data_IF_828153557116
#
_entry.id   IF_828153557116
#
_cell.length_a   1.000
_cell.length_b   1.000
_cell.length_c   1.000
_cell.angle_alpha   90.00
_cell.angle_beta   90.00
_cell.angle_gamma   90.00
#
_symmetry.space_group_name_H-M   'P 1'
#
loop_
_entity.id
_entity.type
_entity.pdbx_description
1 polymer ?
#
# COMPACT_ATOMS: atom_id res chain seq x y z
N UNK A 1 -14.64 37.56 19.12
CA UNK A 1 -15.02 35.76 18.26
C UNK A 1 -13.35 35.69 17.30
N UNK A 2 -12.59 34.31 17.98
CA UNK A 2 -11.61 33.58 16.49
C UNK A 2 -12.21 32.34 16.71
N UNK A 3 -13.10 31.56 16.20
CA UNK A 3 -13.51 30.30 16.24
C UNK A 3 -13.46 29.64 14.78
N UNK A 4 -13.12 30.29 13.73
CA UNK A 4 -13.64 29.95 12.41
C UNK A 4 -11.97 29.51 11.73
N UNK A 5 -10.82 29.89 12.31
CA UNK A 5 -9.16 29.61 11.83
C UNK A 5 -8.83 28.78 12.82
N UNK A 6 -8.90 28.48 13.70
CA UNK A 6 -8.42 26.98 14.16
C UNK A 6 -9.52 25.65 13.24
N UNK A 7 -10.91 26.22 13.48
CA UNK A 7 -11.64 25.00 12.45
C UNK A 7 -11.13 24.23 11.26
N UNK A 8 -10.49 25.39 10.36
CA UNK A 8 -10.10 25.17 9.04
C UNK A 8 -8.74 24.66 9.33
N UNK A 9 -7.84 25.25 9.98
CA UNK A 9 -6.52 24.61 10.27
C UNK A 9 -6.50 22.98 11.15
N UNK A 10 -7.42 22.70 11.79
CA UNK A 10 -7.66 21.60 12.30
C UNK A 10 -8.40 20.57 11.39
N UNK A 11 -8.96 21.23 10.39
CA UNK A 11 -9.71 20.29 9.05
C UNK A 11 -8.78 20.01 8.29
N UNK A 12 -7.65 20.83 7.61
CA UNK A 12 -6.82 20.54 7.02
C UNK A 12 -5.15 19.35 7.71
N UNK A 13 -5.15 19.89 8.58
CA UNK A 13 -4.46 19.05 9.76
C UNK A 13 -4.83 17.33 9.56
N UNK A 14 -6.27 17.44 10.19
CA UNK A 14 -6.75 15.65 10.29
C UNK A 14 -7.35 15.43 9.10
N UNK A 15 -7.17 15.83 8.22
CA UNK A 15 -8.12 15.15 6.93
C UNK A 15 -6.90 15.16 5.86
N UNK A 16 -6.47 16.15 5.75
CA UNK A 16 -5.19 16.78 4.59
C UNK A 16 -3.46 16.09 5.19
N UNK A 17 -3.48 15.95 6.28
CA UNK A 17 -2.01 16.07 7.06
C UNK A 17 -2.23 14.79 7.49
N UNK A 18 -3.23 14.07 8.04
CA UNK A 18 -3.38 12.37 8.59
C UNK A 18 -2.20 11.49 7.84
N UNK A 19 -2.14 11.49 6.49
CA UNK A 19 -1.12 11.07 5.73
C UNK A 19 0.28 11.14 6.08
N UNK A 20 0.58 12.38 6.54
CA UNK A 20 2.19 12.58 7.74
C UNK A 20 2.14 12.49 8.89
N UNK A 21 1.21 13.22 9.72
CA UNK A 21 1.58 12.97 10.76
C UNK A 21 0.07 12.07 11.46
N UNK A 22 0.41 11.00 12.43
CA UNK A 22 -0.67 10.52 12.75
C UNK A 22 -0.99 10.87 14.40
N UNK A 23 -2.23 12.15 14.40
CA UNK A 23 -2.72 12.42 15.45
C UNK A 23 -3.72 11.24 16.70
N UNK A 24 -3.22 11.14 17.73
CA UNK A 24 -3.52 10.51 18.98
C UNK A 24 -4.89 10.25 19.28
N UNK A 25 -6.05 11.04 18.16
CA UNK A 25 -6.73 11.45 19.32
C UNK A 25 -8.60 11.69 17.99
N UNK A 26 -8.11 10.45 17.26
CA UNK A 26 -9.57 10.24 15.88
C UNK A 26 -10.06 8.90 15.86
N UNK A 27 -11.73 8.81 16.73
CA UNK A 27 -11.80 8.06 16.97
C UNK A 27 -13.99 7.97 15.98
N UNK A 28 -13.57 7.18 14.99
CA UNK A 28 -15.21 6.82 14.63
C UNK A 28 -15.58 5.19 14.93
N UNK A 29 -16.52 5.41 15.55
CA UNK A 29 -17.04 4.46 16.46
C UNK A 29 -17.30 3.05 15.34
N UNK A 30 -16.70 2.03 16.14
CA UNK A 30 -16.88 0.43 15.07
C UNK A 30 -15.68 0.37 13.91
N UNK A 31 -14.37 0.07 14.41
CA UNK A 31 -13.57 -0.78 13.09
C UNK A 31 -13.10 -1.79 14.33
N UNK A 32 -13.07 -2.53 14.37
CA UNK A 32 -11.97 -4.30 14.56
C UNK A 32 -12.33 -5.40 13.41
N UNK A 33 -11.34 -6.35 13.38
CA UNK A 33 -11.13 -7.48 14.46
C UNK A 33 -9.04 -7.74 14.60
N UNK A 34 -8.48 -6.66 14.83
CA UNK A 34 -7.61 -6.86 15.28
C UNK A 34 -6.05 -5.53 15.19
N UNK A 35 -6.45 -5.07 16.12
CA UNK A 35 -5.49 -3.50 16.53
C UNK A 35 -4.20 -2.62 15.90
N UNK A 36 -4.87 -3.05 14.73
CA UNK A 36 -3.44 -2.10 13.71
C UNK A 36 -4.11 -1.14 13.06
N UNK A 37 -5.34 -0.40 13.77
CA UNK A 37 -6.27 0.59 13.60
C UNK A 37 -5.16 2.36 12.87
N UNK A 38 -4.05 1.87 13.52
CA UNK A 38 -3.33 3.61 13.04
C UNK A 38 -2.98 3.74 11.58
N UNK A 39 -2.36 2.82 11.55
CA UNK A 39 -1.43 2.51 9.80
C UNK A 39 -2.54 3.20 9.08
N UNK A 40 -3.69 2.36 8.63
CA UNK A 40 -4.06 2.21 7.33
C UNK A 40 -5.78 3.05 7.17
N UNK A 41 -5.78 4.38 7.98
CA UNK A 41 -7.01 5.24 7.87
C UNK A 41 -6.11 6.02 6.73
N UNK A 42 -7.18 6.73 5.47
CA UNK A 42 -6.99 8.20 4.65
C UNK A 42 -7.67 8.85 5.13
N UNK A 43 -7.43 9.95 6.32
CA UNK A 43 -8.70 10.84 7.23
C UNK A 43 -9.88 9.89 7.56
N UNK A 44 -10.85 10.15 7.03
CA UNK A 44 -12.06 9.28 7.17
C UNK A 44 -12.18 7.67 6.93
N UNK A 45 -11.49 7.50 5.42
CA UNK A 45 -11.76 6.19 4.77
C UNK A 45 -10.19 5.13 4.96
N UNK A 46 -10.93 3.93 4.96
CA UNK A 46 -9.90 3.18 5.13
C UNK A 46 -8.81 3.15 3.62
N UNK A 47 -7.63 3.60 3.81
CA UNK A 47 -7.01 3.07 2.83
C UNK A 47 -6.92 1.99 1.51
N UNK A 48 -7.42 0.80 1.95
CA UNK A 48 -7.81 -0.21 0.88
C UNK A 48 -8.97 0.41 0.18
N UNK A 49 -10.03 1.25 0.33
CA UNK A 49 -10.81 1.14 -0.65
C UNK A 49 -10.51 2.79 -1.21
N UNK A 50 -9.89 3.30 -1.19
CA UNK A 50 -9.62 4.86 -1.57
C UNK A 50 -8.39 4.51 -2.96
N UNK A 51 -7.07 3.77 -2.49
CA UNK A 51 -5.65 3.65 -3.22
C UNK A 51 -6.55 2.89 -4.45
N UNK A 52 -7.15 1.82 -4.71
CA UNK A 52 -7.65 1.52 -5.79
C UNK A 52 -8.34 2.40 -6.98
N UNK A 53 -9.30 3.08 -6.23
CA UNK A 53 -9.31 4.75 -7.00
C UNK A 53 -8.46 5.63 -7.25
N UNK A 54 -7.58 5.59 -6.55
CA UNK A 54 -6.96 6.65 -6.89
C UNK A 54 -5.51 5.98 -8.63
N UNK A 55 -5.77 4.96 -8.00
CA UNK A 55 -4.76 4.23 -8.93
C UNK A 55 -5.51 3.63 -10.70
N UNK A 56 -6.65 3.49 -10.69
CA UNK A 56 -7.11 3.60 -11.68
C UNK A 56 -7.85 5.10 -12.75
N UNK A 57 -7.79 5.88 -11.18
CA UNK A 57 -7.90 6.88 -12.39
C UNK A 57 -6.71 7.84 -12.73
N UNK A 58 -5.69 7.73 -11.87
CA UNK A 58 -4.30 7.95 -11.99
C UNK A 58 -3.78 6.85 -13.69
N UNK A 59 -4.26 5.85 -13.66
CA UNK A 59 -3.97 4.85 -15.31
C UNK A 59 -4.65 5.46 -16.43
N UNK A 60 -6.29 5.97 -15.85
CA UNK A 60 -6.48 6.71 -17.31
C UNK A 60 -6.38 7.96 -17.33
N UNK A 61 -5.96 8.55 -16.75
CA UNK A 61 -4.70 9.95 -17.01
C UNK A 61 -3.82 9.81 -18.34
N UNK A 62 -3.03 9.02 -17.66
CA UNK A 62 -1.94 8.49 -18.69
C UNK A 62 -2.06 7.45 -19.37
N UNK A 63 -3.43 7.01 -19.76
CA UNK A 63 -3.96 6.78 -21.14
C UNK A 63 -4.27 7.85 -22.22
N UNK A 64 -5.19 9.01 -21.44
CA UNK A 64 -5.47 10.44 -21.79
C UNK A 64 -4.47 11.19 -22.51
N UNK A 65 -3.00 11.05 -21.53
CA UNK A 65 -2.25 11.90 -21.81
C UNK A 65 -1.19 11.20 -22.90
N UNK A 66 -1.44 9.99 -22.92
CA UNK A 66 -1.09 9.04 -23.90
C UNK A 66 -0.92 9.26 -25.43
N UNK A 67 -2.76 9.01 -25.21
CA UNK A 67 -3.85 9.72 -27.07
C UNK A 67 -3.18 10.53 -26.70
N UNK A 68 -3.39 11.36 -26.21
CA UNK A 68 -3.45 13.55 -26.74
C UNK A 68 -1.63 13.13 -27.61
N UNK A 69 -0.20 12.60 -26.67
CA UNK A 69 0.72 12.66 -27.35
C UNK A 69 0.79 11.95 -28.79
N UNK A 70 0.04 10.79 -28.83
CA UNK A 70 -0.36 10.38 -29.82
C UNK A 70 -0.67 10.86 -31.37
N UNK A 71 -1.88 11.76 -30.75
CA UNK A 71 -2.43 12.71 -31.93
C UNK A 71 -1.91 14.25 -32.40
N UNK A 72 -0.36 14.33 -31.30
CA UNK A 72 -0.45 15.80 -31.37
C UNK A 72 1.13 15.69 -31.66
N UNK A 73 2.08 14.54 -31.43
CA UNK A 73 3.03 14.35 -31.73
C UNK A 73 3.48 13.56 -33.36
N UNK A 74 4.54 14.19 -33.96
CA UNK A 74 4.72 13.35 -35.25
C UNK A 74 6.13 12.92 -35.14
N UNK A 75 7.01 12.54 -33.60
CA UNK A 75 8.32 11.95 -33.19
C UNK A 75 7.86 10.82 -33.31
N UNK A 76 8.02 9.36 -33.77
CA UNK A 76 7.90 8.57 -34.02
C UNK A 76 8.42 7.58 -32.75
N UNK A 77 9.87 8.27 -32.60
CA UNK A 77 10.70 7.85 -31.28
C UNK A 77 10.02 8.45 -29.90
N UNK A 78 9.65 9.39 -29.77
CA UNK A 78 8.50 9.68 -28.49
C UNK A 78 6.96 9.09 -28.69
N UNK A 79 6.72 8.85 -29.27
CA UNK A 79 5.27 7.70 -29.46
C UNK A 79 5.71 6.19 -29.05
N UNK A 80 6.70 5.74 -29.51
CA UNK A 80 6.93 4.63 -29.16
C UNK A 80 7.40 4.56 -27.48
N UNK A 81 8.08 5.29 -27.35
CA UNK A 81 8.98 5.32 -26.10
C UNK A 81 7.65 5.93 -24.70
N UNK A 82 6.65 7.02 -25.28
CA UNK A 82 5.41 7.22 -24.79
C UNK A 82 4.68 5.37 -24.08
N UNK A 83 4.42 5.14 -25.47
CA UNK A 83 3.88 3.42 -25.06
C UNK A 83 4.53 2.71 -24.45
N UNK A 84 5.70 2.47 -24.67
CA UNK A 84 6.40 1.75 -23.87
C UNK A 84 6.43 2.11 -22.23
N UNK A 85 6.65 3.21 -22.22
CA UNK A 85 6.34 3.40 -20.16
C UNK A 85 5.09 3.38 -19.66
N UNK A 86 4.00 3.53 -21.02
CA UNK A 86 2.54 3.25 -20.29
C UNK A 86 2.55 1.97 -20.11
N UNK A 87 3.11 1.06 -21.34
CA UNK A 87 2.82 -0.06 -20.52
C UNK A 87 3.59 -0.97 -19.08
N UNK A 88 4.65 -0.49 -19.44
CA UNK A 88 5.55 -0.46 -17.69
C UNK A 88 4.45 0.07 -16.72
N UNK A 89 4.57 1.31 -16.86
CA UNK A 89 3.16 1.70 -15.44
C UNK A 89 2.17 1.14 -15.59
N UNK A 90 1.42 1.08 -16.44
CA UNK A 90 -0.27 0.04 -16.24
C UNK A 90 0.23 -1.14 -15.56
N UNK A 91 1.23 -2.40 -16.23
CA UNK A 91 1.78 -3.61 -16.05
C UNK A 91 1.64 -3.60 -14.03
N UNK A 92 2.75 -2.16 -13.65
CA UNK A 92 3.26 -2.38 -12.29
C UNK A 92 1.86 -1.66 -11.51
N UNK A 93 0.53 -1.11 -12.00
CA UNK A 93 -0.23 -0.99 -11.03
C UNK A 93 -1.52 -1.98 -11.24
N UNK A 94 -1.33 -2.18 -11.93
CA UNK A 94 -2.17 -3.44 -12.45
C UNK A 94 -1.68 -4.95 -11.17
N UNK A 95 -0.64 -5.25 -11.02
CA UNK A 95 0.08 -6.09 -10.39
C UNK A 95 -0.19 -5.18 -8.75
N UNK A 96 -0.24 -4.04 -8.74
CA UNK A 96 -0.54 -3.43 -7.22
C UNK A 96 -2.15 -3.84 -7.02
N UNK A 97 -2.78 -3.70 -7.69
CA UNK A 97 -4.62 -3.52 -7.96
C UNK A 97 -4.93 -5.50 -7.21
N UNK A 98 -3.61 -5.99 -8.11
CA UNK A 98 -3.45 -7.85 -7.80
C UNK A 98 -3.17 -8.21 -6.24
N UNK A 99 -2.59 -7.32 -6.04
CA UNK A 99 -1.79 -7.10 -4.76
C UNK A 99 -2.97 -7.00 -3.83
N UNK A 100 -3.37 -5.53 -4.21
CA UNK A 100 -4.12 -5.12 -2.99
C UNK A 100 -5.98 -6.22 -2.86
N UNK A 101 -5.86 -7.15 -3.77
CA UNK A 101 -7.01 -7.82 -4.07
C UNK A 101 -6.59 -8.59 -3.43
N UNK A 102 -5.80 -9.81 -3.43
CA UNK A 102 -5.20 -10.73 -2.72
C UNK A 102 -4.35 -10.47 -0.99
N UNK A 103 -3.95 -9.45 -0.80
CA UNK A 103 -3.72 -8.69 0.18
C UNK A 103 -2.15 -9.81 0.15
N UNK A 104 -1.45 -9.59 -0.79
CA UNK A 104 -0.36 -10.15 -0.87
C UNK A 104 1.11 -8.85 -1.03
N UNK A 105 1.60 -8.42 0.20
CA UNK A 105 2.35 -7.71 -0.12
C UNK A 105 3.97 -7.63 -1.21
N UNK A 106 4.01 -8.71 -1.77
CA UNK A 106 5.16 -9.40 -3.10
C UNK A 106 5.13 -8.64 -3.94
N UNK A 107 4.02 -8.62 -4.48
CA UNK A 107 2.92 -7.72 -5.38
C UNK A 107 2.99 -6.14 -5.46
N UNK A 108 3.22 -6.04 -4.38
CA UNK A 108 3.55 -4.41 -4.01
C UNK A 108 5.14 -3.78 -4.27
N UNK A 109 5.65 -4.88 -4.48
CA UNK A 109 7.11 -4.17 -4.78
C UNK A 109 7.61 -3.41 -5.93
N UNK A 110 6.73 -4.63 -6.81
CA UNK A 110 7.32 -3.77 -8.38
C UNK A 110 6.82 -2.41 -8.96
N UNK A 111 5.51 -2.00 -7.80
CA UNK A 111 5.02 -1.07 -7.97
C UNK A 111 6.14 -0.10 -7.42
N UNK A 112 6.76 -0.36 -6.40
CA UNK A 112 8.01 0.84 -5.74
C UNK A 112 8.69 1.07 -6.40
N UNK A 113 9.39 0.22 -7.47
CA UNK A 113 11.00 0.07 -7.84
C UNK A 113 10.19 0.90 -8.79
N UNK A 114 9.28 0.08 -9.82
CA UNK A 114 8.80 1.71 -11.02
C UNK A 114 8.51 3.30 -10.76
N UNK A 115 8.07 3.26 -9.37
CA UNK A 115 7.43 4.85 -9.44
C UNK A 115 8.38 5.33 -8.59
N UNK A 116 9.44 4.71 -8.12
CA UNK A 116 10.54 5.37 -7.13
C UNK A 116 11.60 5.89 -8.51
N UNK A 117 11.69 4.77 -9.45
CA UNK A 117 12.65 5.74 -10.63
C UNK A 117 12.46 6.37 -11.53
N UNK A 118 10.63 6.32 -11.65
CA UNK A 118 9.48 7.46 -12.21
C UNK A 118 9.71 8.80 -11.32
N UNK A 119 9.55 8.98 -10.40
CA UNK A 119 10.10 9.87 -9.49
C UNK A 119 11.40 10.71 -9.36
N UNK A 120 12.36 10.04 -9.39
CA UNK A 120 14.03 10.59 -9.77
C UNK A 120 14.14 11.01 -11.30
N UNK A 121 13.51 9.69 -12.14
CA UNK A 121 13.57 10.73 -13.44
C UNK A 121 12.54 12.23 -13.46
N UNK A 122 11.55 12.23 -13.27
CA UNK A 122 10.98 13.46 -12.92
C UNK A 122 11.50 14.61 -12.31
N UNK A 123 11.98 14.43 -10.54
CA UNK A 123 13.12 15.34 -10.90
C UNK A 123 14.29 15.81 -11.00
N UNK A 124 15.41 14.91 -11.98
CA UNK A 124 16.20 15.24 -12.96
C UNK A 124 15.57 16.02 -13.79
N UNK A 125 14.55 16.06 -14.99
CA UNK A 125 14.12 16.55 -15.94
C UNK A 125 13.49 17.95 -15.38
N UNK A 126 12.88 17.97 -14.05
CA UNK A 126 12.55 19.50 -13.17
C UNK A 126 13.88 20.45 -13.10
N UNK A 127 14.79 19.30 -12.20
CA UNK A 127 16.00 20.33 -12.36
C UNK A 127 16.87 20.54 -13.52
N UNK A 128 16.84 19.94 -14.81
CA UNK A 128 17.40 20.80 -16.11
C UNK A 128 16.71 21.63 -16.62
N UNK A 129 15.22 21.32 -16.60
CA UNK A 129 14.18 22.44 -16.97
C UNK A 129 14.84 23.65 -16.40
N UNK A 130 14.60 24.03 -15.09
CA UNK A 130 15.22 24.76 -14.35
C UNK A 130 16.21 25.46 -14.48
N UNK A 131 17.35 24.34 -14.61
CA UNK A 131 18.78 25.46 -15.41
C UNK A 131 18.91 25.75 -16.59
N UNK A 132 18.06 25.11 -17.53
CA UNK A 132 17.75 26.06 -18.84
C UNK A 132 17.18 27.00 -18.64
N UNK A 133 16.30 27.20 -17.84
CA UNK A 133 15.29 28.73 -17.37
C UNK A 133 15.97 29.35 -16.99
N UNK A 134 17.09 29.06 -15.98
CA UNK A 134 18.18 29.99 -15.59
C UNK A 134 19.12 30.41 -16.35
N UNK A 135 19.51 29.39 -17.20
CA UNK A 135 20.74 30.10 -18.53
C UNK A 135 19.85 31.22 -19.73
N UNK A 136 19.05 30.90 -20.03
CA UNK A 136 18.02 31.60 -21.39
C UNK A 136 17.67 33.01 -20.61
N UNK A 137 18.34 33.93 -21.22
CA UNK A 137 17.81 35.43 -20.92
C UNK A 137 16.51 35.83 -20.85
N UNK A 138 15.69 35.10 -22.11
CA UNK A 138 13.99 35.64 -22.06
C UNK A 138 13.19 34.89 -20.83
N UNK A 139 13.54 34.78 -19.48
CA UNK A 139 13.20 33.38 -18.80
C UNK A 139 12.27 33.56 -17.97
N UNK A 140 11.01 34.39 -17.68
CA UNK A 140 9.98 34.60 -16.86
C UNK A 140 8.49 34.58 -17.87
N UNK A 141 8.52 34.14 -18.99
CA UNK A 141 7.05 33.79 -19.73
C UNK A 141 6.25 32.76 -19.05
N UNK A 142 4.86 33.62 -19.12
CA UNK A 142 3.87 32.88 -17.92
C UNK A 142 3.81 31.55 -17.89
N UNK A 143 3.40 31.43 -19.36
CA UNK A 143 4.22 29.81 -19.76
C UNK A 143 4.32 28.29 -19.86
N UNK A 144 5.89 29.04 -19.69
CA UNK A 144 7.35 28.05 -19.00
C UNK A 144 7.28 27.77 -17.67
N UNK A 145 6.60 29.01 -16.64
CA UNK A 145 6.06 28.94 -15.54
C UNK A 145 5.28 27.65 -15.57
N UNK A 146 4.13 28.10 -15.89
CA UNK A 146 3.17 26.93 -15.44
C UNK A 146 3.03 25.87 -16.21
N UNK A 147 4.04 25.74 -17.13
CA UNK A 147 4.61 24.50 -17.30
C UNK A 147 5.24 23.67 -16.25
N UNK A 148 6.28 24.22 -15.72
CA UNK A 148 7.10 23.90 -14.85
C UNK A 148 6.60 23.68 -13.43
N UNK A 149 5.59 24.35 -13.03
CA UNK A 149 4.40 24.12 -12.30
C UNK A 149 3.44 22.93 -12.36
N UNK A 150 3.31 23.09 -13.47
CA UNK A 150 2.23 21.56 -13.31
C UNK A 150 2.71 20.52 -13.30
N UNK A 151 4.35 20.47 -13.65
CA UNK A 151 5.15 19.35 -13.78
C UNK A 151 5.29 18.89 -12.41
N UNK A 152 5.71 20.10 -11.34
CA UNK A 152 5.62 20.46 -9.98
C UNK A 152 4.51 19.37 -9.10
N UNK A 153 3.89 19.76 -9.68
CA UNK A 153 2.29 19.34 -9.01
C UNK A 153 2.28 17.89 -9.12
N UNK A 154 2.64 17.04 -10.27
CA UNK A 154 2.55 15.83 -10.84
C UNK A 154 3.57 15.31 -10.26
N UNK A 155 4.69 15.77 -9.80
CA UNK A 155 5.51 15.40 -8.73
C UNK A 155 5.17 14.96 -7.31
N UNK A 156 4.41 16.11 -6.90
CA UNK A 156 3.82 15.72 -5.92
C UNK A 156 2.95 15.05 -5.09
N UNK A 157 2.06 14.75 -7.04
CA UNK A 157 1.48 14.07 -6.39
C UNK A 157 1.94 12.17 -6.59
N UNK A 158 2.87 12.10 -7.55
CA UNK A 158 3.72 10.87 -7.54
C UNK A 158 3.77 10.35 -6.06
N UNK A 159 4.63 11.39 -5.65
CA UNK A 159 4.99 10.88 -4.03
C UNK A 159 4.38 10.98 -3.18
N UNK A 160 2.96 11.29 -3.46
CA UNK A 160 1.94 11.12 -2.20
C UNK A 160 1.57 9.98 -2.44
N UNK A 161 1.27 9.46 -3.74
CA UNK A 161 0.83 8.03 -4.50
C UNK A 161 1.77 7.06 -3.54
N UNK A 162 2.85 6.90 -3.68
CA UNK A 162 3.59 6.15 -2.81
C UNK A 162 3.67 6.23 -2.39
N UNK A 163 3.37 7.56 -1.35
CA UNK A 163 3.58 7.42 0.43
C UNK A 163 2.26 6.18 0.85
N UNK A 164 1.33 6.58 -0.24
CA UNK A 164 -0.45 5.69 0.26
C UNK A 164 0.15 4.23 0.31
N UNK A 165 0.87 4.08 -1.25
CA UNK A 165 0.88 2.39 -1.35
C UNK A 165 1.80 2.08 -0.14
N UNK A 166 2.69 3.24 0.36
CA UNK A 166 3.46 2.45 1.40
C UNK A 166 2.44 2.01 2.92
N UNK A 167 1.68 3.15 3.11
CA UNK A 167 1.06 2.70 4.57
C UNK A 167 -0.04 1.25 4.11
N UNK A 168 -0.56 1.31 2.80
CA UNK A 168 -0.89 -0.02 2.66
C UNK A 168 -0.17 -1.32 2.67
N UNK A 169 1.12 -1.27 2.15
CA UNK A 169 2.04 -2.22 2.36
C UNK A 169 2.29 -2.74 3.82
N UNK A 170 2.50 -1.98 4.76
CA UNK A 170 2.60 -1.72 5.99
C UNK A 170 1.10 -2.65 6.87
N UNK A 171 0.01 -1.92 6.39
CA UNK A 171 -1.23 -2.53 6.39
C UNK A 171 -1.22 -4.25 5.85
N UNK A 172 -0.67 -4.77 4.94
CA UNK A 172 -1.06 -5.81 4.45
C UNK A 172 0.27 -6.63 4.88
N UNK A 173 1.69 -6.31 5.65
CA UNK A 173 2.16 -6.75 6.37
C UNK A 173 1.61 -7.34 7.41
N UNK A 174 1.23 -6.34 8.22
CA UNK A 174 0.74 -6.54 9.54
C UNK A 174 -0.48 -7.63 9.63
N UNK A 175 -1.25 -7.58 8.14
CA UNK A 175 -2.50 -8.55 8.14
C UNK A 175 -2.29 -9.71 8.04
N UNK A 176 -0.96 -10.26 7.18
CA UNK A 176 -0.18 -11.46 6.58
C UNK A 176 0.49 -12.20 8.03
N UNK A 177 1.05 -10.84 9.01
CA UNK A 177 1.87 -11.25 10.18
C UNK A 177 0.81 -11.91 11.39
N UNK A 178 -0.41 -11.36 11.34
CA UNK A 178 -1.72 -11.96 12.17
C UNK A 178 -2.00 -13.18 11.72
N UNK A 179 -2.47 -13.53 10.07
CA UNK A 179 -2.71 -14.63 9.93
C UNK A 179 -1.84 -15.61 10.32
N UNK A 180 -0.41 -15.53 10.20
CA UNK A 180 0.54 -16.68 9.90
C UNK A 180 0.57 -17.26 11.79
N UNK A 181 0.49 -15.86 12.42
CA UNK A 181 0.31 -16.31 14.02
C UNK A 181 -0.52 -16.68 14.27
N UNK A 182 -1.89 -16.33 13.82
CA UNK A 182 -2.82 -17.43 14.01
C UNK A 182 -3.47 -18.85 13.76
N UNK A 183 -2.62 -19.06 12.17
CA UNK A 183 -2.17 -20.20 12.03
C UNK A 183 -1.57 -21.42 12.52
N UNK A 184 -0.01 -20.29 13.16
CA UNK A 184 0.63 -21.39 14.13
C UNK A 184 0.10 -21.52 15.27
N UNK A 185 -0.58 -20.86 16.36
CA UNK A 185 -1.38 -21.32 17.38
C UNK A 185 -2.46 -21.95 17.03
N UNK A 186 -3.23 -22.16 15.80
CA UNK A 186 -4.26 -23.21 15.55
C UNK A 186 -3.38 -24.99 15.53
N UNK A 187 -2.34 -24.96 14.63
CA UNK A 187 -1.04 -25.89 14.51
C UNK A 187 -0.99 -26.32 16.09
N UNK A 188 -0.54 -25.31 16.30
CA UNK A 188 0.10 -26.00 18.24
C UNK A 188 -1.08 -26.38 19.00
N UNK A 189 -2.49 -25.88 18.82
CA UNK A 189 -3.53 -26.53 19.76
C UNK A 189 -3.92 -27.70 19.29
N UNK A 190 -3.91 -27.96 17.48
CA UNK A 190 -3.82 -29.45 17.46
C UNK A 190 -2.82 -30.58 17.37
N UNK A 191 -1.55 -30.30 17.69
CA UNK A 191 -0.57 -30.64 18.26
C UNK A 191 -0.53 -31.17 19.54
N UNK A 192 -0.79 -30.33 20.36
CA UNK A 192 -1.56 -30.54 21.49
C UNK A 192 -2.40 -31.63 21.99
N UNK A 193 -3.48 -31.58 21.18
CA UNK A 193 -4.94 -32.25 21.27
C UNK A 193 -4.56 -33.88 20.55
N UNK A 194 -3.33 -33.87 20.15
CA UNK A 194 -3.72 -35.12 19.75
C UNK A 194 -1.98 -35.75 20.29
N UNK A 195 -1.46 -35.14 21.43
CA UNK A 195 -0.47 -35.43 22.56
C UNK A 195 -1.59 -35.57 23.39
N UNK A 196 -2.25 -35.54 23.72
CA UNK A 196 -3.66 -35.75 24.77
C UNK A 196 -4.44 -36.64 24.47
N UNK A 197 -4.35 -37.31 23.35
CA UNK A 197 -5.30 -38.51 22.65
C UNK A 197 -3.77 -39.18 22.79
N UNK A 198 -3.08 -39.41 22.21
CA UNK A 198 -2.22 -40.56 22.48
C UNK A 198 -1.53 -40.85 23.89
N UNK A 199 -1.54 -39.99 25.00
CA UNK A 199 -1.06 -40.02 26.08
C UNK A 199 -2.69 -40.55 26.89
N UNK A 200 -3.51 -40.67 26.03
CA UNK A 200 -4.84 -41.57 26.84
C UNK A 200 -4.81 -43.42 26.51
N UNK A 201 -4.31 -43.34 25.37
CA UNK A 201 -4.13 -44.82 24.96
C UNK A 201 -2.86 -45.83 25.43
N UNK A 202 -2.13 -44.47 26.31
CA UNK A 202 -1.44 -45.56 26.89
C UNK A 202 -1.47 -45.44 28.20
N UNK A 203 -2.91 -45.50 28.86
CA UNK A 203 -3.24 -45.31 30.02
C UNK A 203 -3.29 -47.01 30.11
N UNK A 204 -2.41 -47.96 30.52
CA UNK A 204 -2.97 -48.96 31.04
C UNK A 204 -3.30 -49.16 31.72
N UNK A 205 -4.73 -50.05 31.45
CA UNK A 205 -6.07 -50.43 32.54
C UNK A 205 -5.27 -51.47 33.28
N UNK A 206 -4.94 -51.21 34.66
CA UNK A 206 -4.13 -52.41 35.26
C UNK A 206 -5.13 -53.09 36.20
N UNK A 207 -5.88 -54.54 35.14
CA UNK A 207 -6.73 -54.97 35.23
C UNK A 207 -6.06 -56.24 36.27
N UNK A 208 -6.22 -55.73 37.90
CA UNK A 208 -6.26 -56.78 39.10
C UNK A 208 -7.07 -58.18 38.87
N UNK A 209 -6.43 -59.34 38.06
CA UNK A 209 -7.31 -60.31 38.14
C UNK A 209 -7.09 -60.83 39.72
N UNK A 210 -8.39 -60.53 40.89
CA UNK A 210 -8.13 -61.56 41.60
C UNK A 210 -7.69 -62.66 41.60
N UNK A 211 -6.74 -63.51 42.17
CA UNK A 211 -6.60 -64.78 42.21
C UNK A 211 -7.50 -65.75 42.66
N UNK A 212 -6.91 -67.52 42.35
CA UNK A 212 -7.40 -68.67 43.22
C UNK A 212 -6.49 -69.70 42.63
N UNK A 213 -6.53 -70.64 43.45
CA UNK A 213 -5.07 -71.35 44.00
C UNK A 213 -5.17 -72.86 43.22
N UNK A 214 -3.89 -73.33 43.93
CA UNK A 214 -3.38 -74.75 44.04
C UNK A 214 -3.87 -75.44 42.54
N UNK A 215 -2.80 -75.74 41.65
CA UNK A 215 -2.48 -77.64 41.84
C UNK A 215 -0.97 -78.18 42.55
N UNK A 216 -0.65 -78.96 43.33
CA UNK A 216 0.11 -79.93 43.37
C UNK A 216 0.53 -80.63 42.24
N UNK A 217 2.17 -81.44 41.67
CA UNK A 217 1.97 -82.48 41.21
C UNK A 217 3.53 -82.66 41.05
#
# INVERSE_FOLDING_TARGET
>A
MPASTTFLTNYVRNYLLCCIFPDKTYNPVIFEPNHVTYHACFGAFHVIDVLPKIVVLKTLLLLFVLIYEFLTSDDDLLRLGGLFGFCIAATANMILLVGIHYKRYTLTIPYFFIYVLLAFSMVLLLFVKFLDTANSKDTLSAKSLLHNFSLLMILIFEVYTILLVWRLFIYICDYCMDEELKAKERSRRVAEHLRLVDRRDCVSVIVHVPGDPDDDG
#
